data_IF_477489260497
#
_entry.id   IF_477489260497
#
_cell.length_a   1.000
_cell.length_b   1.000
_cell.length_c   1.000
_cell.angle_alpha   90.00
_cell.angle_beta   90.00
_cell.angle_gamma   90.00
#
_symmetry.space_group_name_H-M   'P 1'
#
loop_
_entity.id
_entity.type
_entity.pdbx_description
1 polymer ?
#
# COMPACT_ATOMS: atom_id res chain seq x y z
N UNK A 1 6.74 4.83 1.94
CA UNK A 1 7.55 6.31 1.89
C UNK A 1 8.46 6.27 3.20
N UNK A 2 9.80 6.07 3.29
CA UNK A 2 10.15 6.63 4.14
C UNK A 2 10.76 7.98 4.47
N UNK A 3 10.06 8.92 6.10
CA UNK A 3 10.58 9.89 6.12
C UNK A 3 11.85 10.14 6.61
N UNK A 4 12.78 11.23 6.08
CA UNK A 4 14.06 11.62 6.56
C UNK A 4 13.94 12.37 7.96
N UNK A 5 14.94 11.40 8.54
CA UNK A 5 15.36 12.47 10.15
C UNK A 5 16.41 13.04 9.83
N UNK A 6 16.42 14.57 10.31
CA UNK A 6 17.06 14.96 10.34
C UNK A 6 17.65 14.85 11.86
N UNK A 7 19.21 15.22 12.24
CA UNK A 7 19.31 15.57 13.50
C UNK A 7 19.98 16.99 13.51
N UNK A 8 20.09 18.07 14.69
CA UNK A 8 20.48 19.37 14.87
C UNK A 8 22.08 19.58 14.86
N UNK A 9 22.48 20.36 13.44
CA UNK A 9 23.80 19.87 12.81
C UNK A 9 24.18 19.59 11.96
N UNK A 10 23.38 18.36 11.51
CA UNK A 10 23.72 17.79 10.13
C UNK A 10 23.45 18.74 9.21
N UNK A 11 24.13 18.14 8.19
CA UNK A 11 24.31 19.06 6.62
C UNK A 11 23.45 17.97 5.71
N UNK A 12 23.03 18.68 5.09
CA UNK A 12 21.59 18.10 4.04
C UNK A 12 22.36 18.01 2.74
N UNK A 13 23.00 16.74 2.16
CA UNK A 13 23.28 16.26 1.19
C UNK A 13 22.47 16.63 -0.11
N UNK A 14 22.85 16.60 -1.45
CA UNK A 14 21.82 16.71 -2.64
C UNK A 14 21.86 15.36 -2.43
N UNK A 15 22.21 14.00 -2.56
CA UNK A 15 21.08 12.76 -2.59
C UNK A 15 19.86 13.02 -1.49
N UNK A 16 20.16 13.61 0.15
CA UNK A 16 19.25 12.95 1.20
C UNK A 16 18.05 14.01 0.07
N UNK A 17 18.27 15.53 -0.30
CA UNK A 17 17.40 16.48 -0.82
C UNK A 17 16.50 15.75 -2.07
N UNK A 18 17.12 14.85 -3.14
CA UNK A 18 16.74 14.17 -4.26
C UNK A 18 15.88 13.00 -3.49
N UNK A 19 16.72 12.27 -2.44
CA UNK A 19 15.55 11.24 -2.25
C UNK A 19 14.04 11.97 -1.26
N UNK A 20 14.00 12.88 -0.25
CA UNK A 20 12.73 14.00 -0.61
C UNK A 20 12.33 14.10 -1.76
N UNK A 21 12.61 14.81 -2.44
CA UNK A 21 12.00 15.14 -3.64
C UNK A 21 11.27 13.55 -4.40
N UNK A 22 12.02 12.66 -4.24
CA UNK A 22 11.14 11.34 -5.17
C UNK A 22 10.36 11.00 -4.47
N UNK A 23 10.51 11.45 -2.84
CA UNK A 23 9.22 10.80 -2.27
C UNK A 23 7.85 11.48 -2.49
N UNK A 24 8.08 12.90 -2.76
CA UNK A 24 7.09 14.36 -3.26
C UNK A 24 6.29 13.52 -3.82
N UNK A 25 7.02 13.77 -5.33
CA UNK A 25 6.65 13.50 -6.32
C UNK A 25 6.36 11.79 -6.99
N UNK A 26 7.01 10.72 -6.55
CA UNK A 26 6.85 9.69 -7.45
C UNK A 26 7.29 8.34 -6.52
N UNK A 27 5.95 8.07 -6.47
CA UNK A 27 5.71 6.83 -5.91
C UNK A 27 6.22 5.81 -6.15
N UNK A 28 7.10 4.69 -4.59
CA UNK A 28 7.67 3.44 -5.36
C UNK A 28 6.34 2.19 -5.70
N UNK A 29 6.71 1.82 -6.82
CA UNK A 29 5.79 0.91 -7.70
C UNK A 29 6.66 -0.38 -7.31
N UNK A 30 5.83 -1.39 -6.58
CA UNK A 30 6.15 -2.65 -6.97
C UNK A 30 5.32 -3.67 -7.18
N UNK A 31 6.29 -4.35 -8.09
CA UNK A 31 5.41 -5.64 -8.31
C UNK A 31 5.08 -7.01 -7.90
N UNK A 32 4.32 -7.12 -7.46
CA UNK A 32 3.92 -8.68 -6.70
C UNK A 32 3.16 -10.15 -7.60
N UNK A 33 3.90 -10.92 -7.78
CA UNK A 33 3.51 -12.20 -9.41
C UNK A 33 3.10 -13.18 -8.18
N UNK A 34 2.74 -13.35 -6.93
CA UNK A 34 2.16 -14.25 -5.80
C UNK A 34 1.77 -13.21 -4.85
N UNK A 35 0.41 -14.29 -4.08
CA UNK A 35 0.21 -14.01 -2.84
C UNK A 35 0.96 -13.46 -2.38
N UNK A 36 1.12 -11.88 -1.28
CA UNK A 36 2.10 -11.30 -0.50
C UNK A 36 1.37 -10.70 0.96
N UNK A 37 2.29 -10.89 1.72
CA UNK A 37 2.26 -9.95 3.05
C UNK A 37 2.46 -9.20 3.14
N UNK A 38 2.09 -8.09 3.42
CA UNK A 38 2.22 -6.43 3.41
C UNK A 38 3.66 -6.27 4.57
N UNK A 39 4.73 -5.63 3.88
CA UNK A 39 5.68 -5.58 5.06
C UNK A 39 5.74 -4.06 5.29
N UNK A 40 6.69 -3.75 6.46
CA UNK A 40 6.94 -2.23 6.99
C UNK A 40 7.26 -1.57 5.99
N UNK A 41 8.28 -1.77 5.16
CA UNK A 41 8.91 -0.79 4.03
C UNK A 41 7.94 -0.56 2.71
N UNK A 42 6.73 -1.17 3.06
CA UNK A 42 5.87 -0.69 1.89
C UNK A 42 4.85 0.58 2.05
N UNK A 43 4.92 0.70 3.28
CA UNK A 43 4.35 2.33 3.63
C UNK A 43 4.77 3.29 2.80
N UNK A 44 3.57 3.77 2.37
CA UNK A 44 3.90 5.02 1.31
C UNK A 44 3.83 4.36 -0.25
N UNK A 45 3.75 3.11 -0.58
CA UNK A 45 4.25 3.26 -1.93
C UNK A 45 3.16 2.19 -2.39
N UNK A 46 3.07 1.66 -3.77
CA UNK A 46 1.90 1.29 -4.55
C UNK A 46 2.66 -0.16 -4.80
N UNK A 47 1.65 -0.80 -4.19
CA UNK A 47 2.00 -2.48 -4.58
C UNK A 47 0.88 -2.96 -5.84
N UNK A 48 1.49 -3.58 -6.68
CA UNK A 48 0.65 -3.95 -8.18
C UNK A 48 0.66 -5.48 -7.93
N UNK A 49 -0.18 -5.84 -7.98
CA UNK A 49 -0.13 -7.23 -7.92
C UNK A 49 -0.94 -8.00 -9.61
N UNK A 50 0.00 -8.94 -10.03
CA UNK A 50 -0.11 -9.14 -11.37
C UNK A 50 0.24 -10.87 -11.49
N UNK A 51 -1.12 -11.38 -11.34
CA UNK A 51 -1.09 -13.08 -11.45
C UNK A 51 -2.52 -13.12 -12.46
N UNK A 52 -2.67 -14.50 -13.34
CA UNK A 52 -3.32 -14.55 -13.93
C UNK A 52 -4.14 -15.50 -13.06
N UNK A 53 -3.84 -16.07 -11.67
CA UNK A 53 -4.82 -17.07 -11.29
C UNK A 53 -5.02 -15.59 -9.59
N UNK A 54 -5.92 -16.78 -8.78
CA UNK A 54 -6.07 -15.92 -7.71
C UNK A 54 -5.21 -15.20 -6.76
N UNK A 55 -4.76 -14.37 -5.90
CA UNK A 55 -3.72 -13.98 -5.04
C UNK A 55 -4.64 -13.30 -3.89
N UNK A 56 -3.72 -13.46 -2.87
CA UNK A 56 -4.05 -12.67 -1.64
C UNK A 56 -3.16 -11.50 -1.41
N UNK A 57 -3.64 -10.54 -0.63
CA UNK A 57 -2.55 -9.45 0.21
C UNK A 57 -2.99 -9.53 1.41
N UNK A 58 -2.12 -10.09 1.98
CA UNK A 58 -2.42 -10.21 4.07
C UNK A 58 -1.91 -9.03 4.61
N UNK A 59 -2.78 -8.57 5.52
CA UNK A 59 -2.80 -7.18 6.28
C UNK A 59 -2.00 -7.98 7.76
N UNK A 60 -1.19 -7.70 8.55
CA UNK A 60 -1.08 -8.22 9.88
C UNK A 60 -0.52 -7.16 10.23
N UNK A 61 -0.83 -7.12 11.86
CA UNK A 61 -0.69 -6.24 13.32
C UNK A 61 0.53 -5.84 13.06
N UNK A 62 0.80 -4.85 14.07
CA UNK A 62 2.26 -4.18 14.30
C UNK A 62 3.25 -4.33 12.95
N UNK A 63 2.73 -4.13 12.28
CA UNK A 63 3.53 -3.81 10.62
C UNK A 63 3.77 -2.10 10.21
N UNK A 64 2.90 -1.61 10.46
CA UNK A 64 2.67 -0.15 9.94
C UNK A 64 1.57 0.86 11.47
N UNK A 65 1.69 2.10 11.17
CA UNK A 65 1.30 2.81 12.42
C UNK A 65 0.30 3.22 12.41
N UNK A 66 -0.89 4.11 12.68
CA UNK A 66 -1.97 5.55 12.78
C UNK A 66 -0.68 6.14 11.34
N UNK A 67 -2.57 6.56 10.62
CA UNK A 67 -1.70 7.51 9.68
C UNK A 67 -0.81 6.83 8.14
N UNK A 68 -0.30 5.81 8.19
CA UNK A 68 0.65 5.01 7.58
C UNK A 68 -0.65 4.69 6.40
N UNK A 69 -0.07 4.61 4.91
CA UNK A 69 -0.77 4.40 3.68
C UNK A 69 -0.21 3.28 2.57
N UNK A 70 -1.33 2.71 2.04
CA UNK A 70 -0.60 1.56 0.69
C UNK A 70 -1.13 1.49 -0.21
N UNK A 71 -0.86 1.57 -0.92
CA UNK A 71 -1.65 1.65 -2.11
C UNK A 71 -2.00 0.32 -3.00
N UNK A 72 -3.15 -0.36 -3.22
CA UNK A 72 -3.02 -1.70 -3.79
C UNK A 72 -4.07 -1.87 -4.73
N UNK A 73 -3.37 -2.16 -5.96
CA UNK A 73 -3.81 -2.23 -6.87
C UNK A 73 -3.18 -3.68 -7.76
N UNK A 74 -4.48 -4.03 -8.84
CA UNK A 74 -4.84 -4.83 -9.63
C UNK A 74 -4.40 -5.16 -10.71
N UNK A 75 -3.44 -5.81 -11.93
CA UNK A 75 -3.09 -5.36 -13.06
C UNK A 75 -3.12 -7.09 -13.53
N UNK A 76 -2.99 -7.79 -12.77
CA UNK A 76 -3.15 -9.15 -13.41
C UNK A 76 -4.57 -9.80 -13.80
N UNK A 77 -5.32 -11.14 -14.59
CA UNK A 77 -6.53 -11.34 -14.72
C UNK A 77 -6.88 -11.98 -13.39
N UNK A 78 -6.67 -12.62 -12.50
CA UNK A 78 -6.78 -12.96 -11.60
C UNK A 78 -7.33 -12.16 -10.66
N UNK A 79 -8.37 -12.52 -9.43
CA UNK A 79 -9.02 -11.90 -8.38
C UNK A 79 -8.29 -11.80 -7.63
N UNK A 80 -7.60 -10.23 -7.12
CA UNK A 80 -6.55 -10.33 -6.08
C UNK A 80 -7.30 -10.17 -4.76
N UNK A 81 -7.50 -10.92 -3.27
CA UNK A 81 -8.09 -10.75 -2.63
C UNK A 81 -7.17 -9.96 -1.27
N UNK A 82 -8.17 -8.57 -0.73
CA UNK A 82 -7.17 -8.12 0.24
C UNK A 82 -7.70 -8.94 1.76
N UNK A 83 -6.82 -9.58 2.31
CA UNK A 83 -7.20 -10.44 3.48
C UNK A 83 -6.85 -10.40 4.63
N UNK A 84 -7.55 -9.80 5.99
CA UNK A 84 -7.40 -9.88 7.42
C UNK A 84 -6.25 -10.89 7.94
N UNK A 85 -5.36 -10.55 8.21
CA UNK A 85 -4.47 -11.51 8.71
C UNK A 85 -4.50 -11.56 10.29
N UNK A 86 -3.61 -10.57 11.03
CA UNK A 86 -4.02 -10.37 12.40
C UNK A 86 -4.35 -8.95 12.79
N UNK A 87 -4.31 -8.24 11.87
CA UNK A 87 -5.01 -7.05 11.85
C UNK A 87 -6.83 -7.07 11.10
N UNK A 88 -7.03 -6.01 11.54
CA UNK A 88 -8.57 -5.42 11.33
C UNK A 88 -8.79 -4.75 9.64
N UNK A 89 -9.11 -5.47 9.19
CA UNK A 89 -9.52 -4.88 7.48
C UNK A 89 -10.80 -4.39 7.66
N UNK A 90 -11.39 -3.17 7.53
CA UNK A 90 -12.67 -2.49 6.54
C UNK A 90 -13.03 -2.19 5.98
N UNK A 91 -14.02 -2.02 4.75
CA UNK A 91 -14.54 -1.74 4.02
C UNK A 91 -15.59 -1.59 3.77
N UNK A 92 -16.08 -0.22 2.77
CA UNK A 92 -17.75 0.00 2.70
C UNK A 92 -17.96 -0.67 1.51
N UNK A 93 -17.20 -1.45 0.63
CA UNK A 93 -17.41 -2.14 -0.75
C UNK A 93 -16.76 -3.35 -0.78
N UNK A 94 -15.74 -3.65 -1.29
CA UNK A 94 -15.21 -5.27 -1.34
C UNK A 94 -13.88 -5.18 -1.05
N UNK A 95 -13.49 -6.29 -0.86
CA UNK A 95 -12.26 -6.41 -0.34
C UNK A 95 -10.91 -7.25 -1.68
N UNK A 96 -11.77 -7.77 -2.36
CA UNK A 96 -11.85 -8.67 -3.83
C UNK A 96 -11.48 -7.54 -4.91
N UNK A 97 -10.07 -7.43 -5.71
CA UNK A 97 -9.69 -6.53 -6.77
C UNK A 97 -9.56 -7.21 -7.74
N UNK A 98 -10.69 -7.25 -8.67
CA UNK A 98 -10.65 -7.80 -10.18
C UNK A 98 -9.66 -7.15 -10.90
N UNK A 99 -9.28 -7.58 -12.02
CA UNK A 99 -8.21 -6.67 -13.03
C UNK A 99 -8.56 -5.28 -13.04
N UNK A 100 -7.43 -4.11 -13.31
CA UNK A 100 -7.29 -2.95 -13.28
C UNK A 100 -8.69 -2.05 -12.10
N UNK A 101 -8.83 -3.11 -11.20
CA UNK A 101 -9.46 -2.46 -9.47
C UNK A 101 -8.14 -2.36 -8.25
N UNK A 102 -8.04 -1.06 -7.49
CA UNK A 102 -7.38 -0.75 -6.78
C UNK A 102 -8.07 0.29 -5.62
N UNK A 103 -7.13 0.41 -4.92
CA UNK A 103 -6.93 1.54 -3.96
C UNK A 103 -6.32 1.67 -2.69
N UNK A 104 -6.98 2.63 -1.87
CA UNK A 104 -5.52 3.05 -0.73
C UNK A 104 -6.02 2.36 0.68
N UNK A 105 -4.93 1.48 1.46
CA UNK A 105 -5.21 0.82 2.44
C UNK A 105 -4.78 1.74 3.34
N UNK A 106 -5.80 2.46 4.62
CA UNK A 106 -5.36 3.16 5.25
C UNK A 106 -5.63 2.86 7.06
N UNK A 107 -4.24 3.17 7.68
CA UNK A 107 -3.70 2.54 8.89
C UNK A 107 -4.42 3.22 10.00
N UNK A 108 -5.66 2.92 10.90
CA UNK A 108 -6.07 3.96 11.48
C UNK A 108 -5.44 3.52 13.15
N UNK A 109 -4.62 1.98 13.53
CA UNK A 109 -4.12 2.19 14.58
C UNK A 109 -3.35 0.94 13.81
N UNK A 110 -2.25 0.69 14.73
CA UNK A 110 -1.10 -0.41 14.79
C UNK A 110 -1.96 -2.03 14.22
N UNK A 111 -3.48 -1.72 14.73
CA UNK A 111 -4.28 -3.35 14.18
C UNK A 111 -5.30 -3.21 13.48
N UNK A 112 -5.29 -1.80 12.87
CA UNK A 112 -6.73 -1.76 12.48
C UNK A 112 -6.66 -0.96 11.48
N UNK A 113 -6.93 -1.22 9.75
CA UNK A 113 -7.07 -0.31 8.78
C UNK A 113 -8.38 -0.40 8.23
N UNK A 114 -8.16 0.78 7.19
CA UNK A 114 -9.85 0.71 6.20
C UNK A 114 -9.16 0.89 5.15
N UNK A 115 -9.61 0.01 3.87
CA UNK A 115 -9.70 0.17 2.46
C UNK A 115 -10.82 0.79 1.85
N UNK A 116 -10.10 1.60 1.23
CA UNK A 116 -10.57 2.90 0.31
C UNK A 116 -10.75 2.39 -1.25
N UNK A 117 -11.45 1.57 -1.48
CA UNK A 117 -11.71 1.38 -2.85
C UNK A 117 -11.81 2.61 -3.74
N UNK A 118 -10.85 2.21 -5.15
CA UNK A 118 -11.09 3.55 -6.37
C UNK A 118 -12.65 3.51 -6.50
N UNK A 119 -13.43 4.47 -7.89
CA UNK A 119 -14.60 4.59 -7.69
C UNK A 119 -14.89 3.42 -8.83
N UNK A 120 -15.58 2.50 -8.41
CA UNK A 120 -16.09 1.50 -9.38
C UNK A 120 -16.42 2.19 -10.88
N UNK A 121 -16.04 1.47 -11.93
CA UNK A 121 -16.54 0.86 -13.33
C UNK A 121 -17.41 2.37 -13.95
N UNK A 122 -17.50 3.45 -14.09
CA UNK A 122 -18.29 4.66 -14.57
C UNK A 122 -18.91 5.65 -13.70
N UNK A 123 -18.31 5.34 -12.73
CA UNK A 123 -18.30 6.56 -11.48
C UNK A 123 -16.80 7.10 -11.51
N UNK A 124 -17.27 8.47 -11.92
CA UNK A 124 -16.02 9.42 -12.00
C UNK A 124 -14.95 9.83 -10.85
#
# INVERSE_FOLDING_TARGET
>A
MAKQTFTAGQVLTAAEMNSLQENDYNWTVTTKTASYTLAAGDEGTRIVMNNAGATTITVDDAVFAAGDVVWLHNIGAGTCTITAGTATVNTAASLDLAQWEGGSLFFTSASSAIFFRGPAAGVG
#
